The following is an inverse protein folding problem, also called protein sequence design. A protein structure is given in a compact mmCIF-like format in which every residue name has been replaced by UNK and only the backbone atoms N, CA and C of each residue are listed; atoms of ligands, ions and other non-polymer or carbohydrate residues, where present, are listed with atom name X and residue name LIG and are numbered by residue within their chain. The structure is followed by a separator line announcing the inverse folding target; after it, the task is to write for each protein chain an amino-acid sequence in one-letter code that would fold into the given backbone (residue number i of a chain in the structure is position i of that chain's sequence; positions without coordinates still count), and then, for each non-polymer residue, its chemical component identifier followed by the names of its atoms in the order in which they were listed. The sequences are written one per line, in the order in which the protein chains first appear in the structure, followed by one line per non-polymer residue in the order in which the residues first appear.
data_IF_138961777624
#
_entry.id   IF_138961777624
#
_cell.length_a   1.000
_cell.length_b   1.000
_cell.length_c   1.000
_cell.angle_alpha   90.00
_cell.angle_beta   90.00
_cell.angle_gamma   90.00
#
_symmetry.space_group_name_H-M   'P 1'
#
loop_
_entity.id
_entity.type
_entity.pdbx_description
1 polymer ?
#
# COMPACT_ATOMS: atom_id res chain seq x y z
N UNK A 1 4.89 6.52 33.26
CA UNK A 1 3.42 6.71 32.54
C UNK A 1 3.76 6.99 31.18
N UNK A 2 2.41 5.61 30.54
CA UNK A 2 2.16 5.90 29.44
C UNK A 2 0.45 6.35 29.27
N UNK A 3 0.49 6.83 28.12
CA UNK A 3 -0.48 7.75 27.67
C UNK A 3 -1.30 6.16 27.00
N UNK A 4 -2.74 5.96 27.33
CA UNK A 4 -2.99 4.84 26.17
C UNK A 4 -4.76 6.14 26.03
N UNK A 5 -4.17 6.37 24.68
CA UNK A 5 -4.68 7.03 23.56
C UNK A 5 -6.01 5.86 23.20
N UNK A 6 -7.19 6.34 23.61
CA UNK A 6 -8.26 5.65 23.47
C UNK A 6 -8.62 5.73 22.08
N UNK A 7 -8.61 5.50 21.04
CA UNK A 7 -8.59 5.22 19.52
C UNK A 7 -9.80 4.21 19.24
N UNK A 8 -10.40 4.75 18.81
CA UNK A 8 -12.31 3.32 18.05
C UNK A 8 -11.22 2.89 16.78
N UNK A 9 -12.08 1.85 16.89
CA UNK A 9 -11.81 0.99 15.79
C UNK A 9 -11.88 0.95 14.19
N UNK A 10 -12.33 2.07 14.26
CA UNK A 10 -11.95 3.04 13.04
C UNK A 10 -10.31 3.62 13.06
N UNK A 11 -10.10 4.03 14.35
CA UNK A 11 -8.83 4.66 14.24
C UNK A 11 -7.45 3.88 14.52
N UNK A 12 -7.75 2.44 14.72
CA UNK A 12 -6.73 1.74 14.71
C UNK A 12 -6.71 1.31 13.57
N UNK A 13 -7.44 1.06 12.95
CA UNK A 13 -7.58 0.53 11.47
C UNK A 13 -6.70 1.38 10.50
N UNK A 14 -7.18 2.67 10.80
CA UNK A 14 -6.44 3.31 9.72
C UNK A 14 -4.64 3.59 10.16
N UNK A 15 -4.52 3.56 11.33
CA UNK A 15 -3.18 3.52 11.90
C UNK A 15 -2.37 1.84 11.13
N UNK A 16 -3.20 0.96 11.43
CA UNK A 16 -2.33 -0.68 10.60
C UNK A 16 -1.96 -0.23 8.71
N UNK A 17 -3.28 0.39 8.40
CA UNK A 17 -2.94 0.49 6.81
C UNK A 17 -1.76 1.77 6.65
N UNK A 18 -1.47 3.38 7.50
CA UNK A 18 -0.51 3.27 7.38
C UNK A 18 0.72 3.28 7.40
N UNK A 19 0.92 2.29 9.03
CA UNK A 19 2.04 1.35 9.39
C UNK A 19 3.35 0.38 7.89
N UNK A 20 1.95 0.15 7.57
CA UNK A 20 2.39 -0.94 6.27
C UNK A 20 2.63 0.13 5.14
N UNK A 21 2.16 0.90 4.91
CA UNK A 21 2.69 1.57 3.54
C UNK A 21 4.37 2.30 4.12
N UNK A 22 4.49 2.60 5.34
CA UNK A 22 5.77 3.15 5.59
C UNK A 22 6.10 2.48 5.85
N UNK A 23 6.30 1.21 6.36
CA UNK A 23 7.01 -0.03 6.45
C UNK A 23 7.40 -0.71 4.59
N UNK A 24 6.54 -0.68 3.94
CA UNK A 24 6.73 -0.80 2.32
C UNK A 24 7.65 0.42 1.86
N UNK A 25 7.32 1.79 1.81
CA UNK A 25 8.72 2.38 1.83
C UNK A 25 9.72 2.15 2.31
N UNK A 26 9.83 2.04 3.81
CA UNK A 26 11.41 1.65 4.20
C UNK A 26 12.25 0.50 3.75
N UNK A 27 11.38 -0.90 3.20
CA UNK A 27 11.91 -1.84 2.63
C UNK A 27 12.35 -0.98 1.07
N UNK A 28 11.55 -1.36 0.43
CA UNK A 28 12.10 -0.57 -1.11
C UNK A 28 13.06 0.49 -0.45
N UNK A 29 13.32 1.47 0.34
CA UNK A 29 14.36 2.16 0.31
C UNK A 29 15.46 1.26 0.75
N UNK A 30 15.32 0.35 1.74
CA UNK A 30 16.40 -0.47 1.99
C UNK A 30 17.20 -1.22 1.02
N UNK A 31 16.24 -1.76 0.08
CA UNK A 31 16.90 -2.42 -1.31
C UNK A 31 17.06 -1.68 -2.48
N UNK A 32 17.56 -0.34 -1.86
CA UNK A 32 17.82 0.49 -3.12
C UNK A 32 17.10 0.89 -4.25
N UNK A 33 15.46 1.00 -4.02
CA UNK A 33 14.57 0.83 -5.13
C UNK A 33 14.06 2.47 -5.37
N UNK A 34 15.13 3.26 -5.72
CA UNK A 34 15.01 4.63 -5.78
C UNK A 34 15.12 5.31 -6.72
N UNK A 35 15.15 4.90 -8.18
CA UNK A 35 15.77 5.35 -9.22
C UNK A 35 14.90 6.34 -9.56
N UNK A 36 13.91 7.37 -9.47
CA UNK A 36 13.30 8.46 -9.37
C UNK A 36 12.32 9.19 -8.25
N UNK A 37 12.47 8.22 -7.55
CA UNK A 37 11.50 8.54 -5.90
C UNK A 37 10.26 8.28 -6.23
N UNK A 38 9.74 8.15 -7.10
CA UNK A 38 8.32 7.93 -8.05
C UNK A 38 7.82 6.58 -7.42
N UNK A 39 8.34 5.59 -7.38
CA UNK A 39 8.12 4.49 -6.77
C UNK A 39 7.28 4.69 -5.34
N UNK A 40 8.45 4.65 -4.44
CA UNK A 40 8.33 5.32 -3.16
C UNK A 40 6.94 6.35 -2.59
N UNK A 41 7.05 7.14 -3.70
CA UNK A 41 5.45 8.22 -4.08
C UNK A 41 4.35 7.73 -3.73
N UNK A 42 4.24 6.63 -4.61
CA UNK A 42 2.94 5.94 -5.40
C UNK A 42 2.52 4.16 -4.49
N UNK A 43 3.80 3.94 -3.76
CA UNK A 43 3.39 2.97 -2.60
C UNK A 43 2.16 3.40 -1.30
N UNK A 44 0.57 2.65 -1.87
CA UNK A 44 -0.52 3.23 -1.06
C UNK A 44 -1.03 2.44 -0.41
N UNK A 45 -2.24 2.09 0.21
CA UNK A 45 -2.96 1.19 0.82
C UNK A 45 -4.59 1.87 0.21
N UNK A 46 -5.62 0.99 -0.02
CA UNK A 46 -6.78 1.67 -0.57
C UNK A 46 -7.30 0.21 0.46
N UNK A 47 -8.79 1.00 0.82
CA UNK A 47 -9.53 -0.17 1.56
C UNK A 47 -10.73 -0.25 0.37
N UNK A 48 -10.78 -1.42 0.33
CA UNK A 48 -12.14 -1.76 -0.54
C UNK A 48 -13.57 -0.99 0.27
N UNK A 49 -14.16 -0.42 -0.58
CA UNK A 49 -15.63 -0.50 -0.46
C UNK A 49 -16.67 -0.94 -0.43
N UNK A 50 -16.34 -2.07 -1.35
CA UNK A 50 -17.30 -3.12 -1.53
C UNK A 50 -16.90 -4.67 -1.04
N UNK A 51 -16.10 -4.76 0.53
CA UNK A 51 -15.62 -5.85 0.87
C UNK A 51 -16.99 -6.34 1.54
N UNK A 52 -17.18 -7.60 1.95
CA UNK A 52 -17.98 -8.27 2.18
C UNK A 52 -18.35 -8.11 3.27
N UNK A 53 -19.64 -8.46 4.14
CA UNK A 53 -19.88 -8.15 5.34
C UNK A 53 -19.56 -8.73 6.21
N UNK A 54 -18.82 -8.16 7.36
CA UNK A 54 -18.06 -8.46 8.29
C UNK A 54 -17.43 -8.95 8.01
N UNK A 55 -16.49 -8.45 6.76
CA UNK A 55 -14.70 -8.03 6.77
C UNK A 55 -14.49 -6.60 5.93
N UNK A 56 -13.34 -6.40 6.46
CA UNK A 56 -12.66 -5.17 5.73
C UNK A 56 -11.21 -5.87 5.01
N UNK A 57 -11.69 -5.31 3.64
CA UNK A 57 -9.93 -5.18 2.89
C UNK A 57 -9.24 -4.48 2.60
N UNK A 58 -8.36 -4.42 2.51
CA UNK A 58 -7.12 -3.10 2.54
C UNK A 58 -5.98 -3.59 1.28
N UNK A 59 -6.02 -3.23 0.03
CA UNK A 59 -5.18 -3.72 -1.25
C UNK A 59 -4.21 -3.05 -0.91
N UNK A 60 -3.13 -3.44 -0.62
CA UNK A 60 -2.03 -2.98 -0.86
C UNK A 60 -0.96 -3.01 -2.19
N UNK A 61 -0.82 -1.93 -3.08
CA UNK A 61 -0.19 -1.51 -3.93
C UNK A 61 0.36 -0.37 -4.40
N UNK A 62 0.86 -0.20 -5.92
CA UNK A 62 2.32 0.84 -6.44
C UNK A 62 1.04 1.46 -7.34
N UNK A 63 0.40 2.87 -7.24
CA UNK A 63 -0.36 3.75 -8.16
C UNK A 63 0.34 3.65 -9.60
N UNK A 64 0.34 3.62 -10.96
CA UNK A 64 0.75 3.94 -11.70
C UNK A 64 -0.03 4.12 -12.85
N UNK A 65 0.31 4.49 -14.28
CA UNK A 65 -0.31 5.28 -15.32
C UNK A 65 -1.66 5.73 -15.00
N UNK A 66 -2.82 4.94 -15.50
CA UNK A 66 -4.05 5.54 -15.35
C UNK A 66 -4.57 5.30 -14.05
N UNK A 67 -4.15 4.58 -13.24
CA UNK A 67 -4.52 4.28 -11.86
C UNK A 67 -4.21 5.55 -11.04
N UNK A 68 -3.12 6.62 -11.42
CA UNK A 68 -2.46 7.82 -10.55
C UNK A 68 -3.62 9.08 -10.64
N UNK A 69 -3.56 9.27 -9.44
CA UNK A 69 -4.48 10.75 -9.04
C UNK A 69 -4.49 11.79 -9.92
N UNK A 70 -5.80 12.60 -9.95
CA UNK A 70 -5.50 13.82 -10.95
C UNK A 70 -4.30 14.58 -10.83
N UNK A 71 -4.21 14.88 -9.33
CA UNK A 71 -3.02 15.73 -9.46
C UNK A 71 -1.75 15.16 -10.00
N UNK A 72 -1.83 14.62 -9.90
CA UNK A 72 -0.05 13.29 -10.28
C UNK A 72 -0.53 13.41 -11.86
N UNK A 73 -2.12 13.76 -12.52
CA UNK A 73 -1.90 13.48 -13.70
C UNK A 73 -1.96 15.07 -14.63
N UNK A 74 -1.56 16.22 -13.83
CA UNK A 74 -1.89 17.08 -14.29
C UNK A 74 -0.38 17.51 -14.88
N UNK A 75 0.53 17.14 -14.03
CA UNK A 75 1.90 16.71 -14.98
C UNK A 75 2.39 15.86 -15.98
N UNK A 76 1.16 15.64 -16.54
CA UNK A 76 1.38 14.91 -17.96
C UNK A 76 1.83 15.80 -18.85
N UNK A 77 2.98 15.14 -19.42
CA UNK A 77 3.10 15.28 -20.74
C UNK A 77 2.79 14.47 -22.61
N UNK A 78 2.93 15.21 -23.29
CA UNK A 78 2.45 14.19 -24.70
C UNK A 78 4.19 14.37 -25.32
N UNK A 79 4.35 12.67 -25.25
CA UNK A 79 5.30 12.49 -25.81
C UNK A 79 5.94 11.32 -27.52
N UNK A 80 6.32 11.59 -28.42
CA UNK A 80 6.23 10.72 -29.51
C UNK A 80 7.41 9.07 -28.96
N UNK A 81 5.95 8.14 -29.33
CA UNK A 81 7.14 6.87 -28.92
C UNK A 81 7.87 6.27 -30.43
N UNK A 82 8.99 5.06 -29.92
CA UNK A 82 9.45 5.27 -31.14
C UNK A 82 8.43 4.71 -32.69
N UNK A 83 7.81 4.56 -32.24
CA UNK A 83 6.33 4.35 -33.37
C UNK A 83 6.06 5.45 -33.93
N UNK A 84 5.94 6.47 -33.65
CA UNK A 84 5.60 7.66 -34.26
C UNK A 84 4.25 8.12 -33.58
N UNK A 85 3.90 7.48 -32.56
CA UNK A 85 2.70 7.38 -31.82
C UNK A 85 2.62 8.60 -30.60
N UNK A 86 1.53 9.63 -30.70
CA UNK A 86 1.76 10.62 -29.69
C UNK A 86 1.52 9.59 -28.53
N UNK A 87 2.00 9.86 -27.22
CA UNK A 87 1.35 9.00 -25.87
C UNK A 87 1.42 9.85 -24.97
N UNK A 88 0.92 9.83 -24.01
CA UNK A 88 0.97 10.55 -22.79
C UNK A 88 1.57 10.01 -21.96
N UNK A 89 2.61 10.73 -21.38
CA UNK A 89 3.59 10.24 -20.03
C UNK A 89 3.06 11.23 -19.18
N UNK A 90 3.52 10.58 -17.80
CA UNK A 90 3.27 10.67 -16.16
C UNK A 90 4.66 10.91 -15.98
N UNK A 91 4.70 12.26 -15.00
CA UNK A 91 6.06 12.64 -14.57
C UNK A 91 6.37 11.81 -13.29
N UNK A 92 5.66 11.26 -12.27
CA UNK A 92 5.80 10.66 -11.04
C UNK A 92 5.21 9.39 -11.45
N UNK A 93 5.22 8.63 -12.49
CA UNK A 93 4.87 7.28 -12.45
C UNK A 93 5.99 5.90 -13.08
N UNK A 94 5.74 5.01 -11.82
CA UNK A 94 6.76 3.96 -11.56
C UNK A 94 6.11 2.95 -12.46
N UNK A 95 6.26 2.95 -13.30
CA UNK A 95 5.78 1.71 -14.65
C UNK A 95 6.79 0.69 -14.30
N UNK A 96 7.96 0.64 -13.64
CA UNK A 96 8.58 -0.56 -13.88
C UNK A 96 8.80 -0.93 -12.46
N UNK A 97 7.49 -0.84 -11.70
CA UNK A 97 7.21 -1.59 -10.57
C UNK A 97 7.06 -2.85 -10.32
N UNK A 98 6.64 -3.34 -11.33
CA UNK A 98 5.82 -4.77 -11.84
C UNK A 98 7.30 -5.91 -12.18
N UNK A 99 8.03 -5.07 -12.96
CA UNK A 99 9.12 -5.69 -12.95
C UNK A 99 10.43 -6.28 -11.97
N UNK A 100 10.17 -4.93 -10.89
CA UNK A 100 10.53 -5.43 -9.43
C UNK A 100 10.41 -6.16 -8.65
N UNK A 101 9.22 -6.32 -8.65
CA UNK A 101 8.15 -6.87 -8.15
C UNK A 101 8.22 -8.72 -8.20
N UNK A 102 8.03 -8.73 -9.23
CA UNK A 102 7.91 -10.02 -9.97
C UNK A 102 9.17 -10.67 -10.32
N UNK A 103 9.81 -11.29 -10.93
CA UNK A 103 10.71 -12.30 -11.86
C UNK A 103 10.38 -12.14 -13.13
N UNK A 104 11.09 -12.01 -14.22
CA UNK A 104 10.80 -11.87 -15.00
C UNK A 104 12.18 -13.05 -15.99
N UNK A 105 11.98 -12.83 -17.21
CA UNK A 105 12.84 -14.49 -18.02
C UNK A 105 14.41 -14.05 -18.22
N UNK A 106 14.62 -12.18 -18.05
CA UNK A 106 15.72 -11.72 -17.54
C UNK A 106 16.20 -11.55 -15.95
N UNK A 107 15.22 -11.14 -15.84
CA UNK A 107 16.15 -10.85 -14.46
C UNK A 107 15.29 -11.35 -12.93
N UNK A 108 15.79 -11.68 -11.43
CA UNK A 108 15.09 -12.30 -10.85
C UNK A 108 14.51 -11.00 -10.08
N UNK A 109 13.14 -11.43 -9.30
CA UNK A 109 12.77 -10.62 -9.08
C UNK A 109 12.85 -9.63 -7.63
N UNK A 110 13.04 -8.52 -7.18
CA UNK A 110 13.36 -7.99 -6.19
C UNK A 110 11.79 -7.22 -5.24
N UNK A 111 10.94 -8.57 -4.76
CA UNK A 111 10.12 -8.45 -4.29
C UNK A 111 9.77 -7.81 -2.53
N UNK A 112 9.21 -6.01 -3.05
CA UNK A 112 9.40 -5.37 -1.87
C UNK A 112 7.74 -5.22 -1.15
N UNK A 113 6.98 -5.62 -2.25
CA UNK A 113 5.34 -5.78 -1.72
C UNK A 113 5.26 -7.19 -0.63
N UNK A 114 5.61 -8.45 -1.17
CA UNK A 114 5.46 -9.24 -0.56
C UNK A 114 6.06 -9.85 0.55
N UNK A 115 7.56 -9.26 0.99
CA UNK A 115 8.65 -8.74 1.79
C UNK A 115 7.44 -8.02 2.91
N UNK A 116 7.10 -7.12 2.45
CA UNK A 116 5.84 -6.33 3.70
C UNK A 116 4.91 -6.80 4.36
N UNK A 117 4.28 -7.87 3.16
CA UNK A 117 3.23 -8.37 3.54
C UNK A 117 3.41 -8.81 4.88
N UNK A 118 4.35 -10.27 4.29
CA UNK A 118 4.77 -10.88 5.54
C UNK A 118 4.75 -10.72 6.73
N UNK A 119 6.07 -9.55 6.61
CA UNK A 119 6.41 -9.20 8.34
C UNK A 119 5.67 -8.07 8.83
N UNK A 120 4.78 -8.08 8.61
CA UNK A 120 3.47 -7.63 9.70
C UNK A 120 1.89 -8.40 9.87
N UNK A 121 1.62 -9.18 9.15
CA UNK A 121 0.77 -10.06 9.46
C UNK A 121 0.56 -10.34 10.41
N UNK A 122 0.97 -11.10 11.36
CA UNK A 122 1.00 -11.13 12.87
C UNK A 122 0.37 -10.15 13.69
N UNK A 123 1.31 -9.06 13.52
CA UNK A 123 0.94 -7.64 14.55
C UNK A 123 -0.15 -7.33 13.52
N UNK A 124 -0.82 -7.77 12.26
CA UNK A 124 -1.91 -6.99 12.03
C UNK A 124 -3.62 -7.93 12.48
N UNK A 125 -3.33 -9.69 12.55
CA UNK A 125 -3.75 -10.31 13.38
C UNK A 125 -3.86 -9.98 14.85
N UNK A 126 -3.03 -9.81 15.26
CA UNK A 126 -3.11 -9.56 16.78
C UNK A 126 -3.93 -8.65 17.17
N UNK A 127 -3.92 -7.21 16.51
CA UNK A 127 -4.53 -6.17 16.70
C UNK A 127 -6.05 -6.62 16.38
N UNK A 128 -6.30 -6.76 15.15
CA UNK A 128 -7.64 -7.25 14.51
C UNK A 128 -8.27 -8.08 16.18
N UNK A 129 -7.80 -9.25 16.67
CA UNK A 129 -8.06 -9.88 17.58
C UNK A 129 -8.57 -8.74 19.13
N UNK A 130 -8.16 -8.49 19.38
CA UNK A 130 -7.55 -7.24 20.11
C UNK A 130 -9.10 -6.03 19.99
N UNK A 131 -9.04 -5.60 18.65
CA UNK A 131 -10.25 -4.72 18.88
C UNK A 131 -11.42 -5.78 18.49
N UNK A 132 -11.26 -7.12 18.23
CA UNK A 132 -12.83 -7.26 18.45
C UNK A 132 -13.02 -7.95 19.61
N UNK A 133 -12.32 -8.72 20.77
CA UNK A 133 -11.92 -8.72 22.05
C UNK A 133 -13.32 -7.81 22.78
N UNK A 134 -12.41 -6.28 22.37
CA UNK A 134 -13.02 -5.40 23.02
C UNK A 134 -14.65 -4.71 22.97
N UNK A 135 -14.64 -5.27 21.22
CA UNK A 135 -16.38 -4.95 20.54
C UNK A 135 -17.03 -6.06 21.60
N UNK A 136 -16.55 -7.01 22.20
CA UNK A 136 -17.27 -8.04 22.53
C UNK A 136 -17.17 -8.13 23.86
N UNK A 137 -16.63 -6.90 24.72
CA UNK A 137 -16.53 -6.87 26.21
C UNK A 137 -17.48 -5.79 26.16
N UNK A 138 -17.52 -4.69 24.70
CA UNK A 138 -19.10 -3.44 25.15
C UNK A 138 -20.05 -3.95 24.08
N UNK A 139 -20.22 -5.25 24.12
CA UNK A 139 -21.67 -5.74 23.71
C UNK A 139 -22.17 -6.85 24.24
N UNK A 140 -21.13 -7.19 25.57
CA UNK A 140 -21.38 -7.60 26.99
C UNK A 140 -21.61 -9.30 26.48
N UNK A 141 -21.01 -9.81 25.88
CA UNK A 141 -20.94 -11.24 25.70
C UNK A 141 -20.17 -11.78 26.71
N UNK A 142 -19.72 -11.86 27.89
CA UNK A 142 -18.98 -12.74 28.68
C UNK A 142 -18.75 -13.69 28.48
N UNK A 143 -17.94 -14.18 28.37
CA UNK A 143 -17.36 -15.83 28.65
C UNK A 143 -17.47 -16.21 30.16
#
# INVERSE_FOLDING_TARGET
MAESSILGIGEMRQNFAQLNADKMKSVAQGLGLRRTGALLKNIVIKREPAAPDGTVQYNLGVRHGRSLTKKQKASSMLAVNKQGRVVTRYADDPFYWSFLEFSTKRRAGTPFLARALVNKRDAALQAMGDALAKELQKVGLKK
#
